data_IF_847051536634
#
_entry.id   IF_847051536634
#
_cell.length_a   1.000
_cell.length_b   1.000
_cell.length_c   1.000
_cell.angle_alpha   90.00
_cell.angle_beta   90.00
_cell.angle_gamma   90.00
#
_symmetry.space_group_name_H-M   'P 1'
#
loop_
_entity.id
_entity.type
_entity.pdbx_description
1 polymer ?
#
# COMPACT_ATOMS: atom_id res chain seq x y z
N UNK A 1 -6.75 -1.97 26.12
CA UNK A 1 -5.37 -1.62 27.24
C UNK A 1 -3.90 -2.48 25.97
N UNK A 2 -3.89 -3.44 25.87
CA UNK A 2 -3.13 -3.94 24.88
C UNK A 2 -2.96 -3.22 23.64
N UNK A 3 -4.41 -2.66 22.69
CA UNK A 3 -4.27 -2.18 21.53
C UNK A 3 -3.49 -0.60 21.88
N UNK A 4 -3.96 -0.09 22.87
CA UNK A 4 -3.46 1.38 23.54
C UNK A 4 -1.95 1.03 23.78
N UNK A 5 -1.18 -0.05 24.28
CA UNK A 5 -0.44 -0.22 24.52
C UNK A 5 0.84 -0.15 22.88
N UNK A 6 0.05 -0.85 22.44
CA UNK A 6 0.84 -1.08 20.77
C UNK A 6 1.12 -0.32 20.22
N UNK A 7 0.15 0.44 20.11
CA UNK A 7 0.00 1.79 19.49
C UNK A 7 0.99 2.74 19.73
N UNK A 8 0.92 2.71 21.36
CA UNK A 8 2.33 3.64 22.04
C UNK A 8 3.22 3.46 21.93
N UNK A 9 3.94 2.27 21.88
CA UNK A 9 5.01 1.52 21.09
C UNK A 9 5.65 1.72 19.71
N UNK A 10 4.37 1.77 18.65
CA UNK A 10 4.46 1.71 17.47
C UNK A 10 5.06 3.29 17.04
N UNK A 11 4.31 4.35 17.73
CA UNK A 11 4.19 5.44 17.82
C UNK A 11 5.47 6.04 18.27
N UNK A 12 6.46 5.54 19.69
CA UNK A 12 7.35 6.14 20.23
C UNK A 12 8.57 5.25 19.09
N UNK A 13 8.30 4.31 18.96
CA UNK A 13 9.52 3.75 17.54
C UNK A 13 9.73 4.82 16.51
N UNK A 14 8.37 4.76 15.65
CA UNK A 14 8.47 5.37 14.63
C UNK A 14 8.41 7.37 14.56
N UNK A 15 8.53 7.48 15.83
CA UNK A 15 8.55 9.28 15.72
C UNK A 15 10.61 9.27 16.40
N UNK A 16 10.97 8.19 16.70
CA UNK A 16 12.43 8.08 17.39
C UNK A 16 13.25 8.20 15.82
N UNK A 17 12.46 7.11 15.07
CA UNK A 17 13.43 6.53 13.90
C UNK A 17 13.24 7.41 13.19
N UNK A 18 12.04 8.25 12.81
CA UNK A 18 11.90 9.52 11.79
C UNK A 18 12.94 10.38 12.06
N UNK A 19 13.12 11.01 13.52
CA UNK A 19 13.96 11.94 13.46
C UNK A 19 15.12 11.43 14.04
N UNK A 20 15.81 9.95 14.15
CA UNK A 20 17.28 9.48 13.48
C UNK A 20 17.54 9.71 12.13
N UNK A 21 16.54 9.19 11.45
CA UNK A 21 16.65 9.77 9.71
C UNK A 21 16.65 10.64 9.41
N UNK A 22 15.80 11.88 9.76
CA UNK A 22 16.38 13.03 9.24
C UNK A 22 17.60 13.36 9.80
N UNK A 23 17.84 13.43 11.01
CA UNK A 23 19.36 13.60 11.39
C UNK A 23 20.79 12.95 10.54
N UNK A 24 20.07 11.62 10.34
CA UNK A 24 21.49 10.98 9.37
C UNK A 24 21.66 10.94 7.83
N UNK A 25 20.83 11.61 7.33
CA UNK A 25 20.72 11.57 6.29
C UNK A 25 20.70 13.14 5.91
N UNK A 26 20.49 14.35 6.52
CA UNK A 26 20.56 15.67 6.67
C UNK A 26 21.94 16.11 6.06
N UNK A 27 23.15 15.63 6.43
CA UNK A 27 24.20 16.01 5.80
C UNK A 27 24.42 15.50 4.12
N UNK A 28 23.73 14.79 3.68
CA UNK A 28 23.64 13.75 2.95
C UNK A 28 23.42 13.87 1.09
N UNK A 29 24.38 14.18 0.58
CA UNK A 29 23.97 14.66 -1.01
C UNK A 29 23.28 13.82 -1.64
N UNK A 30 23.17 11.93 -1.64
CA UNK A 30 22.10 11.81 -2.22
C UNK A 30 20.33 12.10 -1.75
N UNK A 31 20.09 12.94 -1.06
CA UNK A 31 19.07 13.53 -0.37
C UNK A 31 18.74 14.19 -0.81
N UNK A 32 19.53 14.94 -1.82
CA UNK A 32 19.09 16.75 -2.37
C UNK A 32 19.40 15.90 -4.10
N UNK A 33 20.45 15.36 -4.37
CA UNK A 33 20.49 14.82 -5.84
C UNK A 33 20.75 13.32 -6.46
N UNK A 34 19.42 12.48 -6.94
CA UNK A 34 19.20 11.76 -7.28
C UNK A 34 20.26 10.62 -7.66
N UNK A 35 20.96 11.56 -8.65
CA UNK A 35 22.10 10.91 -9.63
C UNK A 35 23.37 10.45 -8.47
N UNK A 36 23.54 11.41 -6.80
CA UNK A 36 24.46 10.80 -6.02
C UNK A 36 24.04 9.52 -5.12
N UNK A 37 22.86 8.62 -5.72
CA UNK A 37 22.18 7.76 -4.83
C UNK A 37 23.27 6.42 -5.81
N UNK A 38 23.46 6.10 -7.24
CA UNK A 38 24.66 5.35 -7.62
C UNK A 38 25.92 5.66 -7.67
N UNK A 39 26.09 7.08 -7.40
CA UNK A 39 27.89 6.82 -7.01
C UNK A 39 28.60 6.28 -6.41
N UNK A 40 29.69 5.80 -7.41
CA UNK A 40 30.02 4.76 -7.14
C UNK A 40 29.93 3.09 -6.26
N UNK A 41 28.41 3.22 -6.80
CA UNK A 41 27.68 1.87 -6.76
C UNK A 41 28.51 0.62 -7.89
N UNK A 42 29.23 -0.85 -7.87
CA UNK A 42 28.10 -0.99 -6.42
C UNK A 42 29.27 -1.18 -4.87
N UNK A 43 30.72 -0.33 -4.93
CA UNK A 43 31.39 -0.07 -4.02
C UNK A 43 31.49 1.13 -3.35
N UNK A 44 30.06 1.01 -2.20
CA UNK A 44 29.62 2.34 -1.81
C UNK A 44 30.17 1.84 -0.46
N UNK A 45 31.16 2.84 0.44
CA UNK A 45 31.01 2.68 1.51
C UNK A 45 29.86 2.57 2.51
N UNK A 46 30.07 2.01 3.70
CA UNK A 46 28.99 2.22 4.67
C UNK A 46 29.09 2.80 5.70
N UNK A 47 28.34 3.62 5.95
CA UNK A 47 28.62 4.97 6.98
C UNK A 47 28.21 4.04 8.35
N UNK A 48 28.41 4.39 9.47
CA UNK A 48 28.00 3.84 10.52
C UNK A 48 26.43 4.55 11.20
N UNK A 49 26.29 5.61 10.57
CA UNK A 49 24.80 6.29 11.02
C UNK A 49 24.01 5.25 10.34
N UNK A 50 24.25 5.01 8.69
CA UNK A 50 23.21 4.26 8.21
C UNK A 50 23.06 2.66 8.18
N UNK A 51 24.58 2.15 9.16
CA UNK A 51 24.42 1.05 9.37
C UNK A 51 23.55 0.87 10.34
N UNK A 52 23.40 1.79 11.72
CA UNK A 52 22.43 1.79 12.59
C UNK A 52 20.97 1.79 12.21
N UNK A 53 20.82 3.08 11.84
CA UNK A 53 19.15 3.31 10.96
C UNK A 53 18.83 1.80 10.37
N UNK A 54 19.55 1.53 9.70
CA UNK A 54 18.90 0.21 8.60
C UNK A 54 19.06 -1.13 9.21
N UNK A 55 19.34 -1.26 10.55
CA UNK A 55 19.73 -2.80 11.32
C UNK A 55 18.46 -2.36 12.62
N UNK A 56 18.27 -0.94 12.90
CA UNK A 56 16.91 -0.59 13.58
C UNK A 56 16.04 -1.13 13.11
N UNK A 57 15.90 -0.55 12.01
CA UNK A 57 14.11 -0.29 11.11
C UNK A 57 14.35 -2.01 10.58
N UNK A 58 15.12 -2.54 10.46
CA UNK A 58 14.88 -3.75 9.87
C UNK A 58 14.19 -4.78 11.21
N UNK A 59 14.92 -4.67 12.18
CA UNK A 59 14.85 -5.73 13.89
C UNK A 59 13.00 -5.30 14.04
N UNK A 60 13.09 -4.01 13.58
CA UNK A 60 11.47 -3.43 14.13
C UNK A 60 10.65 -3.84 13.00
N UNK A 61 10.67 -3.86 12.00
CA UNK A 61 9.98 -4.53 11.18
C UNK A 61 9.60 -6.19 11.23
N UNK A 62 10.66 -6.50 11.32
CA UNK A 62 10.70 -8.01 11.67
C UNK A 62 10.12 -8.71 13.27
N UNK A 63 9.78 -7.40 14.07
CA UNK A 63 8.70 -7.70 15.16
C UNK A 63 7.69 -7.62 14.79
N UNK A 64 7.06 -6.67 13.67
CA UNK A 64 5.91 -6.33 13.41
C UNK A 64 5.24 -7.59 12.44
N UNK A 65 5.79 -8.28 12.12
CA UNK A 65 6.01 -9.54 11.01
C UNK A 65 5.58 -10.10 12.61
N UNK A 66 6.16 -11.04 13.25
CA UNK A 66 5.66 -11.66 14.28
C UNK A 66 4.51 -11.21 14.91
N UNK A 67 4.31 -10.03 15.19
CA UNK A 67 3.26 -9.77 15.76
C UNK A 67 1.80 -10.17 14.94
N UNK A 68 1.96 -9.73 13.78
CA UNK A 68 1.25 -9.84 12.63
C UNK A 68 0.40 -11.37 12.73
N UNK A 69 1.39 -12.35 12.96
CA UNK A 69 0.90 -14.04 13.08
C UNK A 69 -0.01 -14.33 14.27
N UNK A 70 -0.09 -13.33 14.65
CA UNK A 70 -1.06 -13.40 15.93
C UNK A 70 -2.64 -12.82 15.74
N UNK A 71 -2.59 -11.91 15.01
CA UNK A 71 -3.80 -11.01 14.81
C UNK A 71 -4.84 -11.80 13.82
N UNK A 72 -6.08 -11.47 14.24
CA UNK A 72 -7.28 -12.07 13.72
C UNK A 72 -7.26 -11.35 12.20
N UNK A 73 -7.73 -13.10 11.03
CA UNK A 73 -7.21 -12.61 9.98
C UNK A 73 -9.14 -11.37 9.70
N UNK A 74 -8.42 -10.22 9.19
CA UNK A 74 -9.69 -9.71 8.18
C UNK A 74 -9.32 -9.59 6.77
N UNK A 75 -10.25 -8.85 6.22
CA UNK A 75 -10.30 -8.74 4.96
C UNK A 75 -8.83 -8.34 4.32
N UNK A 76 -8.41 -7.21 4.62
CA UNK A 76 -7.13 -6.49 4.36
C UNK A 76 -5.96 -7.29 5.01
N UNK A 77 -5.74 -7.95 5.63
CA UNK A 77 -4.70 -8.99 6.15
C UNK A 77 -3.89 -9.49 5.19
N UNK A 78 -3.95 -10.11 3.96
CA UNK A 78 -3.27 -10.06 2.93
C UNK A 78 -2.15 -9.12 2.26
N UNK A 79 -2.88 -7.91 2.37
CA UNK A 79 -2.35 -6.92 1.43
C UNK A 79 -0.98 -6.40 2.98
N UNK A 80 -1.68 -6.36 3.96
CA UNK A 80 -0.83 -6.36 4.86
C UNK A 80 0.47 -7.59 4.79
N UNK A 81 0.22 -8.24 4.71
CA UNK A 81 1.07 -9.70 5.02
C UNK A 81 1.95 -9.25 3.99
N UNK A 82 1.42 -9.22 2.43
CA UNK A 82 2.27 -8.98 1.42
C UNK A 82 2.99 -7.70 1.33
N UNK A 83 2.39 -6.52 2.05
CA UNK A 83 3.25 -5.09 2.39
C UNK A 83 5.09 -6.11 3.41
N UNK A 84 4.41 -6.15 4.26
CA UNK A 84 5.39 -6.38 5.10
C UNK A 84 6.88 -7.65 5.29
N UNK A 85 6.19 -8.48 3.86
CA UNK A 85 6.88 -9.63 3.35
C UNK A 85 8.01 -8.94 2.40
N UNK A 86 7.35 -8.27 1.30
CA UNK A 86 7.27 -7.21 0.40
C UNK A 86 9.00 -6.14 1.02
N UNK A 87 8.57 -5.39 1.87
CA UNK A 87 9.32 -4.74 2.90
C UNK A 87 10.23 -5.33 3.38
N UNK A 88 10.27 -6.13 4.06
CA UNK A 88 11.27 -7.21 4.72
C UNK A 88 12.23 -7.76 3.83
N UNK A 89 11.83 -8.28 2.73
CA UNK A 89 12.63 -8.60 1.45
C UNK A 89 13.39 -7.06 0.95
N UNK A 90 12.69 -6.30 0.64
CA UNK A 90 13.29 -5.11 0.17
C UNK A 90 14.90 -4.89 1.23
N UNK A 91 14.80 -4.66 2.50
CA UNK A 91 15.61 -4.51 3.31
C UNK A 91 16.63 -5.14 3.29
N UNK A 92 16.05 -6.45 3.13
CA UNK A 92 17.73 -7.83 3.10
C UNK A 92 18.01 -7.36 1.80
N UNK A 93 17.47 -7.68 0.75
CA UNK A 93 18.31 -7.74 -0.59
C UNK A 93 18.62 -6.63 -0.69
N UNK A 94 18.26 -5.47 -0.30
CA UNK A 94 18.84 -3.72 -0.77
C UNK A 94 20.16 -3.68 0.56
N UNK A 95 20.49 -4.72 1.41
CA UNK A 95 21.48 -4.82 2.13
C UNK A 95 22.42 -5.13 1.92
N UNK A 96 22.24 -6.76 1.19
CA UNK A 96 23.15 -7.85 0.36
C UNK A 96 23.40 -7.02 -0.70
N UNK A 97 22.88 -6.46 -1.31
CA UNK A 97 23.33 -5.74 -2.94
C UNK A 97 24.13 -4.09 -2.63
N UNK A 98 24.11 -3.64 -1.67
CA UNK A 98 25.01 -2.60 -0.96
C UNK A 98 24.15 -1.49 -1.62
N UNK A 99 22.41 -1.62 -1.58
CA UNK A 99 21.66 -0.55 -2.34
C UNK A 99 21.23 0.76 -1.10
N UNK A 100 22.02 0.63 -0.37
CA UNK A 100 22.03 1.34 1.08
C UNK A 100 21.26 3.02 1.23
N UNK A 101 21.90 3.59 0.06
CA UNK A 101 21.94 5.05 -0.11
C UNK A 101 19.96 5.17 -0.67
N UNK A 102 20.14 3.96 -1.53
CA UNK A 102 18.62 4.31 -2.16
C UNK A 102 17.88 3.45 -1.14
N UNK A 103 17.62 2.68 -0.44
CA UNK A 103 16.66 1.80 0.86
C UNK A 103 16.91 2.72 2.60
N UNK A 104 17.82 4.08 2.39
CA UNK A 104 17.59 4.73 3.25
C UNK A 104 16.67 5.54 2.96
N UNK A 105 16.22 6.33 1.58
CA UNK A 105 15.46 7.14 0.88
C UNK A 105 13.98 6.59 1.04
N UNK A 106 14.03 5.30 0.56
CA UNK A 106 12.97 4.77 0.78
C UNK A 106 11.89 4.11 2.19
N UNK A 107 13.16 4.15 3.56
CA UNK A 107 12.54 4.09 4.77
C UNK A 107 11.78 5.24 5.14
N UNK A 108 12.88 6.76 4.84
CA UNK A 108 12.26 7.52 5.15
C UNK A 108 11.19 7.87 5.01
N UNK A 109 10.58 7.85 3.63
CA UNK A 109 9.46 8.58 2.95
C UNK A 109 8.02 7.58 3.39
N UNK A 110 8.31 6.07 3.84
CA UNK A 110 7.47 5.61 4.75
C UNK A 110 7.36 5.42 5.93
N UNK A 111 8.12 6.12 7.14
CA UNK A 111 8.37 6.19 8.01
C UNK A 111 7.22 7.62 8.76
N UNK A 112 7.66 8.45 7.81
CA UNK A 112 6.62 10.10 8.44
C UNK A 112 5.73 9.79 8.37
N UNK A 113 4.41 8.89 7.41
CA UNK A 113 3.53 9.25 7.89
C UNK A 113 2.73 8.37 8.73
N UNK A 114 3.71 7.26 9.37
CA UNK A 114 3.26 6.42 10.02
C UNK A 114 3.26 6.84 11.39
N UNK A 115 4.23 7.66 12.06
CA UNK A 115 3.74 8.45 13.07
C UNK A 115 2.25 9.46 13.47
N UNK A 116 2.24 9.73 11.82
CA UNK A 116 0.39 10.47 12.59
C UNK A 116 -0.84 9.65 12.62
N UNK A 117 -0.51 8.03 11.91
CA UNK A 117 -1.31 7.11 11.86
C UNK A 117 -1.43 7.04 13.18
N UNK A 118 -0.27 6.54 13.48
CA UNK A 118 -0.11 5.87 15.37
C UNK A 118 -0.61 6.86 16.17
N UNK A 119 -0.58 8.02 16.04
CA UNK A 119 -0.95 9.32 16.85
C UNK A 119 -2.53 9.21 16.99
N UNK A 120 -3.02 8.86 15.48
CA UNK A 120 -4.85 8.92 15.82
C UNK A 120 -5.13 7.58 16.57
N UNK A 121 -4.71 6.39 16.18
CA UNK A 121 -5.12 5.60 17.03
C UNK A 121 -4.97 5.27 18.09
N UNK A 122 -3.87 6.14 18.66
CA UNK A 122 -3.72 6.36 20.58
C UNK A 122 -4.57 6.95 20.83
N UNK A 123 -4.98 8.46 20.39
CA UNK A 123 -6.31 9.43 20.73
C UNK A 123 -7.67 8.90 20.44
N UNK A 124 -7.66 8.23 19.04
CA UNK A 124 -8.91 7.16 18.65
C UNK A 124 -9.33 6.34 20.43
N UNK A 125 -8.52 5.48 20.94
CA UNK A 125 -8.31 4.79 22.14
C UNK A 125 -8.51 5.60 22.88
N UNK A 126 -8.03 6.42 23.50
CA UNK A 126 -8.39 7.59 24.29
C UNK A 126 -9.53 8.17 24.14
N UNK A 127 -10.98 8.00 23.25
CA UNK A 127 -11.87 8.49 22.88
C UNK A 127 -11.85 10.30 23.00
N UNK A 128 -10.59 10.43 22.15
CA UNK A 128 -10.45 12.01 21.67
C UNK A 128 -10.84 12.44 20.29
N UNK A 129 -12.37 12.15 19.89
CA UNK A 129 -12.71 12.34 18.45
C UNK A 129 -12.13 13.26 17.84
N UNK A 130 -11.95 14.78 18.29
CA UNK A 130 -11.56 15.41 17.48
C UNK A 130 -10.11 15.65 17.07
N UNK A 131 -9.36 15.53 18.18
CA UNK A 131 -7.76 15.25 18.04
C UNK A 131 -7.83 14.05 16.81
N UNK A 132 -8.25 13.05 17.13
CA UNK A 132 -7.89 11.64 16.24
C UNK A 132 -8.34 12.22 14.97
N UNK A 133 -9.60 13.09 14.64
CA UNK A 133 -9.67 13.36 13.08
C UNK A 133 -8.87 14.32 12.60
N UNK A 134 -8.31 15.17 13.45
CA UNK A 134 -7.03 16.44 12.80
C UNK A 134 -6.33 15.36 12.62
N UNK A 135 -5.58 14.64 13.33
CA UNK A 135 -4.41 13.75 13.47
C UNK A 135 -4.46 12.81 11.64
N UNK A 136 -5.90 12.32 11.70
CA UNK A 136 -6.14 11.88 10.55
C UNK A 136 -5.77 12.21 9.47
N UNK A 137 -6.30 13.39 9.37
CA UNK A 137 -6.11 14.51 8.10
C UNK A 137 -4.74 15.26 7.63
N UNK A 138 -4.01 14.74 8.95
CA UNK A 138 -2.71 15.39 8.46
C UNK A 138 -2.02 13.69 8.29
N UNK A 139 -2.06 12.61 8.50
CA UNK A 139 -1.75 11.61 8.46
C UNK A 139 -1.82 11.18 6.85
N UNK A 140 -3.65 11.48 6.43
CA UNK A 140 -3.73 11.78 4.84
C UNK A 140 -2.81 12.49 4.04
N UNK A 141 -3.00 13.47 4.17
CA UNK A 141 -2.02 14.47 3.87
C UNK A 141 -0.61 14.28 3.43
N UNK A 142 0.17 13.58 4.42
CA UNK A 142 1.59 13.14 4.75
C UNK A 142 2.04 11.84 3.61
N UNK A 143 0.26 10.81 4.05
CA UNK A 143 0.56 10.11 3.09
C UNK A 143 0.44 9.91 1.63
N UNK A 144 -0.20 10.83 1.20
CA UNK A 144 -0.32 11.45 -0.35
C UNK A 144 0.87 12.10 -0.66
N UNK A 145 1.43 12.82 0.04
CA UNK A 145 2.72 13.70 -0.47
C UNK A 145 3.96 12.92 -0.16
N UNK A 146 4.13 11.92 0.61
CA UNK A 146 5.28 11.07 0.81
C UNK A 146 5.02 10.10 -0.53
N UNK A 147 3.99 9.17 -0.62
CA UNK A 147 3.91 7.63 -0.96
C UNK A 147 3.42 7.56 -2.67
N UNK A 148 2.52 8.26 -2.50
CA UNK A 148 1.78 9.03 -4.40
C UNK A 148 2.72 9.69 -4.79
N UNK A 149 3.33 10.78 -4.49
CA UNK A 149 4.13 11.79 -5.02
C UNK A 149 5.54 11.65 -5.12
N UNK A 150 6.12 11.91 -3.55
CA UNK A 150 7.55 11.78 -3.36
C UNK A 150 8.23 10.11 -4.24
N UNK A 151 7.60 9.06 -3.39
CA UNK A 151 8.02 7.84 -4.06
C UNK A 151 8.10 7.31 -5.79
N UNK A 152 6.82 7.24 -6.13
CA UNK A 152 6.63 7.19 -7.50
C UNK A 152 7.62 8.44 -8.55
N UNK A 153 7.51 9.58 -8.15
CA UNK A 153 8.34 10.41 -9.28
C UNK A 153 9.84 10.53 -8.89
N UNK A 154 10.17 10.42 -7.53
CA UNK A 154 11.13 10.33 -6.80
C UNK A 154 12.32 9.27 -7.00
N UNK A 155 11.75 8.46 -6.34
CA UNK A 155 12.32 6.70 -5.26
C UNK A 155 12.38 5.94 -6.63
N UNK A 156 10.98 5.99 -7.03
CA UNK A 156 11.07 5.13 -8.47
C UNK A 156 11.53 5.08 -10.03
N UNK A 157 11.45 6.66 -10.08
CA UNK A 157 12.60 7.10 -11.18
C UNK A 157 13.92 6.68 -10.88
N UNK A 158 14.09 7.35 -9.71
CA UNK A 158 15.84 7.40 -9.32
C UNK A 158 16.08 5.26 -9.22
N UNK A 159 15.57 4.79 -9.09
CA UNK A 159 16.09 3.25 -9.19
C UNK A 159 15.55 2.52 -10.07
N UNK A 160 14.66 3.06 -11.20
CA UNK A 160 14.38 2.23 -12.79
C UNK A 160 14.99 2.79 -13.75
N UNK A 161 14.94 4.71 -13.69
CA UNK A 161 15.66 5.39 -14.43
C UNK A 161 17.76 5.63 -14.81
N UNK A 162 18.33 6.12 -13.49
CA UNK A 162 19.02 6.24 -13.02
C UNK A 162 20.41 5.02 -13.47
N UNK A 163 19.86 3.86 -12.93
CA UNK A 163 21.12 2.95 -12.96
C UNK A 163 20.74 2.05 -14.50
N UNK A 164 19.83 2.26 -15.38
CA UNK A 164 19.63 1.52 -16.58
C UNK A 164 20.75 2.17 -17.44
N UNK A 165 21.47 3.53 -16.79
CA UNK A 165 22.14 4.74 -18.18
C UNK A 165 23.50 3.88 -17.77
N UNK A 166 24.09 3.40 -16.68
CA UNK A 166 25.24 3.22 -16.12
C UNK A 166 25.51 1.68 -16.13
N UNK A 167 24.35 0.78 -15.57
CA UNK A 167 24.30 -0.53 -15.14
C UNK A 167 23.45 -1.31 -16.41
N UNK A 168 24.17 -2.25 -16.73
CA UNK A 168 23.43 -3.60 -17.05
C UNK A 168 22.20 -4.30 -16.44
N UNK A 169 20.72 -4.57 -16.49
CA UNK A 169 20.40 -4.97 -15.63
C UNK A 169 20.62 -6.49 -15.24
N UNK A 170 20.84 -6.54 -13.70
CA UNK A 170 21.15 -7.75 -13.11
C UNK A 170 19.86 -8.07 -12.66
N UNK A 171 20.26 -9.69 -11.89
CA UNK A 171 18.92 -10.13 -11.11
C UNK A 171 18.08 -9.50 -10.18
N UNK A 172 19.30 -9.09 -9.19
CA UNK A 172 18.80 -7.83 -8.07
C UNK A 172 18.28 -6.42 -8.39
N UNK A 173 18.80 -6.20 -9.44
CA UNK A 173 18.42 -4.54 -9.85
C UNK A 173 16.73 -5.12 -10.17
N UNK A 174 16.14 -6.21 -10.99
CA UNK A 174 15.02 -6.81 -11.27
C UNK A 174 13.93 -6.75 -10.30
N UNK A 175 14.70 -7.30 -9.62
CA UNK A 175 13.88 -8.21 -8.27
C UNK A 175 13.61 -6.66 -7.50
N UNK A 176 14.42 -6.31 -6.94
CA UNK A 176 14.23 -4.97 -5.87
C UNK A 176 13.34 -3.92 -6.84
N UNK A 177 13.36 -3.89 -7.97
CA UNK A 177 12.83 -2.73 -8.53
C UNK A 177 11.43 -3.35 -8.75
N UNK A 178 10.87 -4.45 -8.89
CA UNK A 178 9.52 -5.54 -8.89
C UNK A 178 8.67 -5.15 -7.40
N UNK A 179 9.66 -5.16 -6.20
CA UNK A 179 8.93 -4.97 -4.98
C UNK A 179 9.32 -3.80 -4.93
N UNK A 180 9.55 -2.67 -5.22
CA UNK A 180 9.02 -1.47 -5.11
C UNK A 180 7.78 -1.03 -6.13
N UNK A 181 7.53 -1.63 -7.04
CA UNK A 181 6.26 -1.61 -7.56
C UNK A 181 4.88 -2.35 -7.19
N UNK A 182 5.23 -3.24 -7.12
CA UNK A 182 4.25 -3.95 -5.25
C UNK A 182 3.93 -2.72 -4.25
N UNK A 183 4.93 -2.27 -4.08
CA UNK A 183 4.70 -1.60 -2.74
C UNK A 183 3.74 -0.18 -3.59
N UNK A 184 4.12 0.07 -4.79
CA UNK A 184 3.21 1.49 -5.07
C UNK A 184 1.64 0.94 -5.16
N UNK A 185 1.57 -0.03 -6.07
CA UNK A 185 0.07 -0.40 -5.90
C UNK A 185 -0.51 -0.84 -4.77
N UNK A 186 0.07 -0.93 -3.86
CA UNK A 186 -0.52 -1.41 -2.47
C UNK A 186 -0.53 0.00 -1.71
N UNK A 187 0.13 1.11 -1.74
CA UNK A 187 0.01 2.33 -2.09
C UNK A 187 -1.12 2.88 -2.41
N UNK A 188 -1.15 2.60 -3.44
CA UNK A 188 -2.80 2.84 -4.51
C UNK A 188 -4.12 2.53 -4.09
N UNK A 189 -3.58 1.35 -3.36
CA UNK A 189 -4.80 0.29 -2.90
C UNK A 189 -5.30 1.15 -1.48
N UNK A 190 -4.45 1.41 -0.48
CA UNK A 190 -4.59 1.89 0.80
C UNK A 190 -4.82 3.34 0.36
N UNK A 191 -4.28 4.20 -0.57
CA UNK A 191 -4.45 5.26 -0.81
C UNK A 191 -6.30 6.35 -1.34
N UNK A 192 -6.70 4.89 -2.07
CA UNK A 192 -8.05 4.58 -2.37
C UNK A 192 -9.14 4.67 -0.98
N UNK A 193 -8.62 3.58 -0.50
CA UNK A 193 -9.27 3.90 1.21
C UNK A 193 -9.41 4.36 2.48
N UNK A 194 -8.57 5.62 2.23
CA UNK A 194 -7.91 6.85 2.91
C UNK A 194 -9.17 8.13 2.32
N UNK A 195 -9.29 7.96 0.90
CA UNK A 195 -9.83 9.07 -0.09
C UNK A 195 -10.82 8.63 0.54
N UNK A 196 -11.93 7.57 0.25
CA UNK A 196 -13.27 6.76 0.47
C UNK A 196 -13.30 7.08 1.97
N UNK A 197 -12.58 7.31 3.47
CA UNK A 197 -12.68 7.72 4.06
C UNK A 197 -12.93 9.51 4.56
N UNK A 198 -11.98 10.09 3.61
CA UNK A 198 -11.83 11.52 3.64
C UNK A 198 -13.08 11.97 3.12
N UNK A 199 -13.99 11.41 1.55
CA UNK A 199 -15.23 11.93 1.48
C UNK A 199 -15.94 11.64 2.64
N UNK A 200 -16.23 10.71 2.84
CA UNK A 200 -17.22 10.40 3.93
C UNK A 200 -17.48 11.24 5.27
N UNK A 201 -15.84 11.60 5.68
CA UNK A 201 -16.07 12.82 6.86
C UNK A 201 -15.69 14.11 6.27
N UNK A 202 -16.40 14.36 5.17
CA UNK A 202 -16.35 15.79 4.13
C UNK A 202 -17.97 15.98 4.29
N UNK A 203 -18.58 14.49 3.64
CA UNK A 203 -19.85 14.09 3.42
C UNK A 203 -20.93 13.89 4.51
N UNK A 204 -20.36 13.27 5.22
CA UNK A 204 -21.37 13.33 6.44
C UNK A 204 -21.20 14.38 7.67
N UNK A 205 -21.50 15.95 7.50
CA UNK A 205 -21.55 16.92 8.28
C UNK A 205 -21.58 16.65 9.56
N UNK A 206 -21.11 15.59 10.46
CA UNK A 206 -21.42 14.95 11.76
C UNK A 206 -20.49 14.70 11.90
N UNK A 207 -19.43 15.37 13.02
CA UNK A 207 -18.12 15.07 13.11
C UNK A 207 -17.83 13.51 14.67
N UNK A 208 -19.00 13.17 14.51
CA UNK A 208 -19.22 12.70 15.69
C UNK A 208 -19.06 11.16 16.02
N UNK A 209 -19.88 10.30 15.08
CA UNK A 209 -20.26 8.82 15.06
C UNK A 209 -19.43 8.00 13.36
N UNK A 210 -18.39 8.73 12.74
CA UNK A 210 -18.00 7.98 11.35
C UNK A 210 -17.08 6.31 11.72
N UNK A 211 -16.66 6.46 13.23
CA UNK A 211 -15.43 5.39 13.31
C UNK A 211 -16.15 4.77 14.47
N UNK A 212 -17.57 4.14 15.11
CA UNK A 212 -17.82 3.52 15.52
C UNK A 212 -18.19 2.41 14.80
N UNK A 213 -19.06 2.74 13.41
CA UNK A 213 -19.64 1.75 12.70
C UNK A 213 -18.59 1.34 11.63
N UNK A 214 -17.57 1.83 11.70
CA UNK A 214 -16.89 0.73 10.58
C UNK A 214 -16.39 -0.59 10.65
N UNK A 215 -16.57 -1.28 11.31
CA UNK A 215 -16.89 -2.00 12.29
C UNK A 215 -17.92 -3.12 12.00
N UNK A 216 -19.25 -2.50 11.62
CA UNK A 216 -20.55 -2.84 11.54
C UNK A 216 -21.60 -2.58 10.04
N UNK A 217 -20.71 -1.53 9.83
CA UNK A 217 -21.30 -0.77 7.99
C UNK A 217 -20.52 -1.80 6.74
N UNK A 218 -19.58 -2.10 6.90
CA UNK A 218 -18.84 -2.86 5.83
C UNK A 218 -19.26 -3.86 5.80
N UNK A 219 -20.28 -4.46 6.58
CA UNK A 219 -21.31 -5.76 6.12
C UNK A 219 -22.61 -5.22 5.32
N UNK A 220 -22.83 -3.76 5.40
CA UNK A 220 -23.88 -3.91 4.17
C UNK A 220 -23.38 -3.21 3.30
N UNK A 221 -22.64 -2.39 2.77
CA UNK A 221 -22.21 -2.53 1.09
C UNK A 221 -22.25 -3.25 0.73
N UNK A 222 -21.34 -4.70 0.89
CA UNK A 222 -21.17 -5.78 0.51
C UNK A 222 -22.07 -6.19 0.21
N UNK A 223 -23.82 -6.12 0.61
CA UNK A 223 -24.55 -6.93 0.66
C UNK A 223 -25.39 -6.54 -0.74
N UNK A 224 -25.28 -4.76 -0.84
CA UNK A 224 -25.73 -3.90 -1.71
C UNK A 224 -24.67 -4.67 -3.40
N UNK A 225 -23.69 -4.59 -3.24
CA UNK A 225 -22.86 -5.10 -4.30
C UNK A 225 -23.08 -6.69 -4.54
N UNK A 226 -23.15 -7.74 -3.70
CA UNK A 226 -23.28 -9.06 -4.36
C UNK A 226 -24.95 -8.74 -4.73
N UNK A 227 -26.04 -7.96 -4.28
CA UNK A 227 -27.37 -8.14 -4.74
C UNK A 227 -27.06 -7.90 -6.39
N UNK A 228 -26.75 -6.71 -6.40
CA UNK A 228 -26.53 -5.95 -7.79
C UNK A 228 -25.81 -6.86 -9.18
N UNK A 229 -24.49 -7.43 -8.67
CA UNK A 229 -24.09 -8.63 -9.25
C UNK A 229 -25.05 -9.63 -9.48
N UNK A 230 -25.73 -10.40 -8.66
CA UNK A 230 -26.90 -11.21 -8.79
C UNK A 230 -27.96 -11.07 -9.61
N UNK A 231 -28.50 -9.57 -9.61
CA UNK A 231 -29.35 -9.61 -10.51
C UNK A 231 -28.91 -9.04 -11.74
N UNK A 232 -27.88 -8.49 -11.68
CA UNK A 232 -26.93 -8.64 -13.33
C UNK A 232 -27.11 -9.94 -14.27
N UNK A 233 -26.09 -10.70 -13.64
CA UNK A 233 -26.07 -11.90 -13.53
C UNK A 233 -27.39 -12.69 -14.06
N UNK A 234 -28.65 -12.60 -13.24
CA UNK A 234 -30.06 -13.08 -13.13
C UNK A 234 -30.24 -12.58 -14.69
N UNK A 235 -30.27 -11.53 -15.33
CA UNK A 235 -30.78 -10.61 -16.30
C UNK A 235 -29.80 -11.65 -17.29
N UNK A 236 -28.38 -11.13 -17.30
CA UNK A 236 -27.67 -11.95 -18.46
C UNK A 236 -28.00 -13.57 -18.77
N UNK A 237 -28.47 -14.22 -18.02
CA UNK A 237 -28.75 -15.42 -17.98
C UNK A 237 -30.06 -15.94 -19.30
N UNK A 238 -31.22 -14.69 -18.18
CA UNK A 238 -32.60 -14.82 -19.09
C UNK A 238 -32.17 -14.32 -20.65
N UNK A 239 -31.17 -13.30 -21.05
CA UNK A 239 -30.93 -13.12 -22.47
C UNK A 239 -30.26 -13.92 -22.98
N UNK A 240 -29.65 -15.03 -22.52
CA UNK A 240 -28.80 -16.25 -23.00
C UNK A 240 -29.80 -17.55 -23.43
N UNK A 241 -30.43 -17.74 -22.20
CA UNK A 241 -32.01 -18.23 -22.71
C UNK A 241 -32.65 -18.36 -23.49
N UNK A 242 -33.04 -16.70 -23.63
CA UNK A 242 -33.88 -16.35 -24.86
C UNK A 242 -33.04 -16.50 -26.61
N UNK A 243 -32.24 -16.28 -26.18
CA UNK A 243 -30.92 -16.24 -27.91
C UNK A 243 -30.83 -17.64 -28.24
N UNK A 244 -30.70 -19.01 -27.44
CA UNK A 244 -30.92 -19.92 -27.59
C UNK A 244 -31.83 -20.80 -28.00
N UNK A 245 -33.03 -20.18 -27.54
CA UNK A 245 -34.33 -20.99 -28.04
C UNK A 245 -34.94 -20.52 -29.71
N UNK A 246 -34.06 -19.37 -29.87
CA UNK A 246 -34.61 -19.39 -31.37
C UNK A 246 -33.48 -19.64 -32.32
N UNK A 247 -32.72 -21.00 -32.64
CA UNK A 247 -32.31 -21.20 -33.52
C UNK A 247 -33.09 -21.47 -34.91
N UNK A 248 -32.57 -21.32 -35.97
CA UNK A 248 -33.82 -21.76 -37.54
C UNK A 248 -33.82 -22.94 -37.78
N UNK A 249 -35.13 -23.41 -37.90
CA UNK A 249 -35.71 -24.67 -38.17
C UNK A 249 -35.58 -24.27 -39.70
N UNK A 250 -34.53 -24.75 -40.19
CA UNK A 250 -34.09 -24.46 -41.82
C UNK A 250 -34.73 -26.12 -42.18
N UNK A 251 -36.04 -26.46 -42.92
CA UNK A 251 -36.40 -26.70 -44.27
C UNK A 251 -35.32 -28.05 -44.76
N UNK A 252 -36.19 -29.14 -44.40
CA UNK A 252 -36.00 -30.40 -45.49
C UNK A 252 -37.55 -30.64 -45.89
N UNK A 253 -38.13 -29.95 -47.34
CA UNK A 253 -38.57 -30.64 -48.35
C UNK A 253 -38.20 -31.60 -49.43
N UNK A 254 -38.95 -32.61 -48.98
CA UNK A 254 -39.06 -33.01 -50.77
C UNK A 254 -40.10 -33.56 -51.27
N UNK A 255 -39.61 -32.83 -52.85
CA UNK A 255 -41.18 -32.86 -53.67
C UNK A 255 -42.08 -33.48 -53.86
N UNK A 256 -43.41 -32.92 -54.47
CA UNK A 256 -44.49 -34.01 -55.08
C UNK A 256 -44.80 -33.35 -56.49
N UNK A 257 -44.51 -34.07 -57.39
CA UNK A 257 -45.26 -33.45 -58.54
C UNK A 257 -46.75 -33.17 -58.83
N UNK A 258 -47.35 -32.10 -59.23
CA UNK A 258 -48.64 -32.48 -59.84
C UNK A 258 -48.34 -33.03 -61.27
N UNK A 259 -49.62 -33.80 -61.52
CA UNK A 259 -50.24 -34.09 -62.41
C UNK A 259 -51.03 -33.59 -62.92
N UNK A 260 -51.24 -33.11 -63.99
CA UNK A 260 -51.99 -33.35 -65.63
C UNK A 260 -50.88 -33.63 -67.01
#
# INVERSE_FOLDING_TARGET
>A
MKKFQEACWRFAFYLMITVAGIAFLYDKPWVYDLGEVWNGYPRQPLLPSQYWYYILEMSFYCSLLFSLGSDVKRKDFLAHVIHHLAALSLMSFSWCANYIRSGTLVMIVHDVADIWLESAKMFSYAGWKQTCNTLFFIFSAIFFISRLIIFPFWILYCTLVIPMLYLEPFFSYIFLNLQLMVLQVLHLYWGYFILKMLKRCIFTKNIQDVRSDDEDEEYEEEGEEEDQGKEEAAKDKERDCLQNGLGPDRSLLPNGHHGR
#
